data_IF_166529229270
#
_entry.id   IF_166529229270
#
_cell.length_a   1.000
_cell.length_b   1.000
_cell.length_c   1.000
_cell.angle_alpha   90.00
_cell.angle_beta   90.00
_cell.angle_gamma   90.00
#
_symmetry.space_group_name_H-M   'P 1'
#
loop_
_entity.id
_entity.type
_entity.pdbx_description
1 polymer ?
#
# COMPACT_ATOMS: atom_id res chain seq x y z
N UNK A 1 -45.60 -74.12 -14.42
CA UNK A 1 -45.17 -74.02 -13.19
C UNK A 1 -43.38 -73.22 -13.31
N UNK A 2 -42.79 -71.96 -12.68
CA UNK A 2 -41.80 -70.97 -12.67
C UNK A 2 -40.85 -72.08 -11.65
N UNK A 3 -39.71 -71.34 -11.69
CA UNK A 3 -38.50 -70.86 -12.30
C UNK A 3 -37.43 -71.14 -12.09
N UNK A 4 -36.61 -69.75 -12.56
CA UNK A 4 -35.23 -69.50 -12.34
C UNK A 4 -33.91 -70.58 -12.31
N UNK A 5 -32.82 -70.53 -12.99
CA UNK A 5 -31.25 -69.46 -12.64
C UNK A 5 -30.79 -69.38 -13.72
N UNK A 6 -30.11 -68.13 -13.70
CA UNK A 6 -29.05 -67.77 -14.68
C UNK A 6 -27.51 -67.66 -13.58
N UNK A 7 -26.33 -68.60 -13.97
CA UNK A 7 -25.46 -68.60 -13.28
C UNK A 7 -23.69 -67.95 -13.91
N UNK A 8 -23.24 -67.66 -13.23
CA UNK A 8 -22.30 -66.47 -13.71
C UNK A 8 -20.98 -67.24 -13.50
N UNK A 9 -19.93 -67.08 -14.57
CA UNK A 9 -18.67 -67.42 -14.42
C UNK A 9 -17.87 -66.37 -14.51
N UNK A 10 -17.29 -66.07 -13.51
CA UNK A 10 -16.59 -65.01 -12.58
C UNK A 10 -15.16 -65.38 -13.45
N UNK A 11 -14.75 -64.59 -14.18
CA UNK A 11 -13.38 -64.05 -14.59
C UNK A 11 -12.45 -63.33 -14.07
N UNK A 12 -11.49 -64.19 -13.89
CA UNK A 12 -10.37 -64.05 -13.24
C UNK A 12 -9.69 -62.37 -13.45
N UNK A 13 -9.29 -61.52 -12.14
CA UNK A 13 -8.47 -60.62 -12.36
C UNK A 13 -7.45 -60.51 -10.63
N UNK A 14 -6.37 -60.89 -11.02
CA UNK A 14 -5.15 -60.35 -10.62
C UNK A 14 -4.66 -59.29 -10.69
N UNK A 15 -5.27 -58.31 -9.72
CA UNK A 15 -4.75 -57.01 -9.98
C UNK A 15 -4.09 -57.00 -9.28
N UNK A 16 -2.18 -57.00 -9.85
CA UNK A 16 -1.52 -56.98 -9.51
C UNK A 16 -1.30 -54.96 -8.77
N UNK A 17 -1.33 -54.79 -7.56
CA UNK A 17 -0.96 -53.31 -7.09
C UNK A 17 0.31 -53.11 -7.35
N UNK A 18 0.91 -52.25 -8.30
CA UNK A 18 1.84 -51.79 -8.31
C UNK A 18 1.39 -50.43 -6.96
N UNK A 19 2.21 -50.18 -6.17
CA UNK A 19 2.73 -48.68 -5.54
C UNK A 19 3.28 -48.35 -5.69
N UNK A 20 2.67 -47.33 -6.97
CA UNK A 20 3.38 -46.37 -7.25
C UNK A 20 3.23 -45.38 -6.18
N UNK A 21 4.60 -45.48 -5.58
CA UNK A 21 4.88 -44.12 -4.57
C UNK A 21 5.22 -42.80 -5.10
N UNK A 22 4.28 -42.38 -4.83
CA UNK A 22 4.35 -40.63 -5.35
C UNK A 22 5.24 -40.38 -4.66
N UNK A 23 6.64 -39.74 -5.01
CA UNK A 23 7.67 -38.85 -4.59
C UNK A 23 7.12 -37.67 -3.90
N UNK A 24 6.76 -38.21 -2.38
CA UNK A 24 6.30 -37.13 -1.15
C UNK A 24 7.86 -35.70 -2.23
N UNK A 25 6.65 -34.80 -2.44
CA UNK A 25 7.93 -33.49 -3.39
C UNK A 25 8.30 -32.86 -2.30
N UNK A 26 9.58 -32.30 -2.18
CA UNK A 26 10.07 -31.74 -1.29
C UNK A 26 9.77 -30.34 -1.78
N UNK A 27 8.41 -29.93 -1.31
CA UNK A 27 7.82 -28.84 -1.81
C UNK A 27 8.90 -27.31 -1.71
N UNK A 28 9.53 -27.33 -0.51
CA UNK A 28 10.84 -26.52 -0.02
C UNK A 28 12.22 -26.25 -0.66
N UNK A 29 12.75 -25.87 -1.65
CA UNK A 29 13.79 -26.35 -1.98
C UNK A 29 15.04 -25.10 -1.06
N UNK A 30 14.14 -23.97 -0.80
CA UNK A 30 15.15 -23.68 -0.02
C UNK A 30 14.24 -22.41 0.71
N UNK A 31 15.04 -21.51 1.82
CA UNK A 31 13.88 -20.61 3.20
C UNK A 31 14.15 -19.46 2.12
N UNK A 32 12.41 -18.92 2.56
CA UNK A 32 12.99 -16.83 2.02
C UNK A 32 12.85 -16.17 3.20
N UNK A 33 14.09 -15.31 2.98
CA UNK A 33 14.14 -14.31 3.96
C UNK A 33 12.49 -13.91 4.17
N UNK A 34 12.32 -13.27 5.82
CA UNK A 34 10.92 -12.96 6.54
C UNK A 34 10.27 -11.66 5.46
N UNK A 35 9.21 -11.85 5.05
CA UNK A 35 8.33 -11.35 4.02
C UNK A 35 8.61 -11.34 2.62
N UNK A 36 9.88 -12.31 2.15
CA UNK A 36 10.39 -12.39 1.04
C UNK A 36 9.34 -13.65 0.16
N UNK A 37 9.55 -13.54 -0.57
CA UNK A 37 9.09 -14.65 -2.18
C UNK A 37 8.95 -15.96 -1.75
N UNK A 38 8.10 -16.60 -1.69
CA UNK A 38 7.55 -18.04 -1.78
C UNK A 38 7.11 -18.87 -2.65
N UNK A 39 6.70 -20.00 -2.51
CA UNK A 39 5.39 -20.89 -3.53
C UNK A 39 5.99 -21.00 -4.82
N UNK A 40 5.36 -21.55 -5.33
CA UNK A 40 6.14 -22.20 -6.36
C UNK A 40 6.47 -21.58 -7.98
N UNK A 41 6.08 -20.28 -8.13
CA UNK A 41 6.30 -19.32 -8.81
C UNK A 41 7.76 -18.75 -8.45
N UNK A 42 7.91 -18.86 -7.06
CA UNK A 42 9.13 -18.13 -6.49
C UNK A 42 10.56 -19.40 -6.25
N UNK A 43 10.58 -19.97 -7.04
CA UNK A 43 11.97 -21.29 -6.91
C UNK A 43 11.41 -22.49 -5.86
N UNK A 44 10.24 -22.30 -5.30
CA UNK A 44 10.18 -23.24 -4.71
C UNK A 44 10.43 -22.84 -2.96
N UNK A 45 10.40 -21.38 -2.68
CA UNK A 45 10.68 -21.22 -1.48
C UNK A 45 9.93 -21.19 -0.37
N UNK A 46 10.16 -21.56 1.02
CA UNK A 46 9.26 -21.87 1.52
C UNK A 46 9.79 -20.85 3.29
N UNK A 47 8.37 -20.79 3.67
CA UNK A 47 8.11 -18.94 4.46
C UNK A 47 9.56 -19.63 5.83
N UNK A 48 9.64 -18.74 6.86
CA UNK A 48 10.40 -18.69 7.95
C UNK A 48 9.54 -19.44 8.76
N UNK A 49 9.82 -20.44 9.77
CA UNK A 49 9.16 -20.95 10.36
C UNK A 49 7.93 -19.99 11.41
N UNK A 50 6.81 -20.39 11.01
CA UNK A 50 5.90 -19.65 11.71
C UNK A 50 5.30 -18.42 11.04
N UNK A 51 5.53 -18.43 9.31
CA UNK A 51 4.99 -17.89 8.39
C UNK A 51 4.37 -18.43 8.19
N UNK A 52 3.12 -17.98 6.90
CA UNK A 52 2.05 -18.34 6.06
C UNK A 52 2.88 -18.02 4.52
N UNK A 53 2.94 -18.68 3.75
CA UNK A 53 3.04 -18.42 2.03
C UNK A 53 1.86 -17.81 1.57
N UNK A 54 1.48 -16.78 1.32
CA UNK A 54 0.14 -16.08 0.80
C UNK A 54 -0.05 -17.00 -0.41
N UNK A 55 -1.38 -16.89 -1.12
CA UNK A 55 -1.47 -17.11 -1.83
C UNK A 55 -0.93 -16.21 -3.68
N UNK A 56 -0.21 -15.30 -3.05
CA UNK A 56 0.40 -14.34 -3.98
C UNK A 56 1.92 -14.73 -3.79
N UNK A 57 1.89 -15.57 -3.07
CA UNK A 57 3.76 -16.15 -2.83
C UNK A 57 4.80 -14.95 -2.11
N UNK A 58 4.20 -14.76 -1.13
CA UNK A 58 4.64 -14.15 0.01
C UNK A 58 4.81 -14.50 1.47
N UNK A 59 5.89 -14.09 2.09
CA UNK A 59 5.88 -14.86 3.95
C UNK A 59 5.03 -13.65 4.15
N UNK A 60 4.10 -14.07 5.54
CA UNK A 60 3.57 -12.66 6.29
C UNK A 60 2.76 -13.74 7.40
N UNK A 61 2.56 -13.49 8.34
CA UNK A 61 1.45 -13.67 9.40
C UNK A 61 0.01 -13.36 9.91
N UNK A 62 -0.18 -12.31 8.91
CA UNK A 62 -1.30 -11.64 8.82
C UNK A 62 -2.62 -12.73 8.65
N UNK A 63 -3.70 -12.45 8.87
CA UNK A 63 -4.74 -13.25 7.69
C UNK A 63 -5.12 -12.99 6.14
N UNK A 64 -3.92 -11.99 5.82
CA UNK A 64 -3.59 -12.28 4.20
C UNK A 64 -3.15 -13.14 3.92
N UNK A 65 -1.82 -13.28 4.90
CA UNK A 65 -0.95 -14.39 3.97
C UNK A 65 -1.27 -16.17 4.63
N UNK A 66 -1.73 -16.05 6.06
CA UNK A 66 -2.15 -17.09 6.56
C UNK A 66 -3.74 -17.80 6.03
N UNK A 67 -4.45 -16.57 5.30
CA UNK A 67 -5.87 -17.18 5.19
C UNK A 67 -6.36 -17.98 3.90
N UNK A 68 -7.27 -17.33 3.58
CA UNK A 68 -7.88 -18.19 2.27
C UNK A 68 -6.54 -18.18 1.11
N UNK A 69 -6.39 -19.63 0.40
CA UNK A 69 -5.27 -19.32 -0.58
C UNK A 69 -4.00 -19.20 -0.08
N UNK A 70 -3.61 -19.36 1.47
CA UNK A 70 -2.68 -19.69 1.81
C UNK A 70 -1.69 -21.03 1.05
N UNK A 71 -0.61 -20.92 0.47
CA UNK A 71 0.28 -21.82 0.22
C UNK A 71 0.70 -22.70 1.47
N UNK A 72 0.14 -24.04 1.86
CA UNK A 72 0.56 -24.83 2.71
C UNK A 72 1.73 -25.45 2.27
N UNK A 73 1.76 -25.72 1.19
CA UNK A 73 3.29 -26.61 1.38
C UNK A 73 4.50 -25.80 0.88
N UNK A 74 4.04 -24.47 1.27
CA UNK A 74 5.35 -23.50 1.85
C UNK A 74 5.57 -22.32 3.14
N UNK A 75 4.43 -22.52 3.71
CA UNK A 75 4.54 -22.09 4.99
C UNK A 75 3.61 -22.61 5.90
N UNK A 76 3.21 -22.04 7.18
CA UNK A 76 2.55 -22.70 8.07
C UNK A 76 1.21 -22.34 7.97
N UNK A 77 0.19 -22.87 7.08
CA UNK A 77 -1.20 -22.61 7.21
C UNK A 77 -1.77 -23.27 8.24
N UNK A 78 -1.84 -22.67 9.19
CA UNK A 78 -2.85 -22.95 9.85
C UNK A 78 -4.01 -22.34 10.44
N UNK A 79 -5.06 -23.24 10.19
CA UNK A 79 -6.69 -22.70 9.88
C UNK A 79 -7.17 -22.72 11.02
N UNK A 80 -7.55 -21.90 11.99
CA UNK A 80 -8.53 -21.34 12.98
C UNK A 80 -7.68 -20.36 14.09
N UNK A 81 -8.55 -19.22 14.54
CA UNK A 81 -9.86 -18.91 14.43
C UNK A 81 -9.82 -17.78 13.27
N UNK A 82 -11.29 -17.54 12.38
CA UNK A 82 -11.34 -16.76 11.70
C UNK A 82 -11.58 -15.76 12.77
N UNK A 83 -10.87 -14.10 13.07
CA UNK A 83 -11.80 -13.01 12.61
C UNK A 83 -12.18 -12.93 11.91
N UNK A 84 -13.74 -12.27 12.04
CA UNK A 84 -14.51 -12.28 10.58
C UNK A 84 -13.92 -11.98 9.89
N UNK A 85 -13.89 -12.12 8.40
CA UNK A 85 -13.44 -11.22 7.35
C UNK A 85 -13.81 -9.84 7.10
N UNK A 86 -12.76 -9.39 7.18
CA UNK A 86 -13.00 -7.86 7.00
C UNK A 86 -14.17 -7.58 5.56
N UNK A 87 -15.14 -6.89 6.29
CA UNK A 87 -16.05 -6.37 5.84
C UNK A 87 -15.93 -6.68 3.92
N UNK A 88 -16.47 -7.06 2.93
CA UNK A 88 -15.90 -6.84 1.40
C UNK A 88 -16.78 -5.51 1.23
N UNK A 89 -15.35 -4.88 1.28
CA UNK A 89 -15.21 -3.68 0.89
C UNK A 89 -15.77 -3.65 -0.69
N UNK A 90 -16.88 -3.85 -1.52
CA UNK A 90 -16.52 -3.22 -2.80
C UNK A 90 -15.64 -2.81 -3.25
N UNK A 91 -14.90 -3.01 -4.56
CA UNK A 91 -13.65 -1.87 -4.98
C UNK A 91 -14.70 -0.74 -4.94
N UNK A 92 -14.06 0.17 -4.58
CA UNK A 92 -14.25 1.43 -4.60
C UNK A 92 -14.55 1.72 -6.38
N UNK A 93 -15.64 2.56 -6.63
CA UNK A 93 -15.73 2.97 -7.95
C UNK A 93 -14.67 3.68 -8.44
N UNK A 94 -14.03 3.54 -9.95
CA UNK A 94 -13.39 3.63 -10.28
C UNK A 94 -12.75 5.27 -9.87
N UNK A 95 -12.06 5.49 -9.68
CA UNK A 95 -11.56 7.12 -9.60
C UNK A 95 -11.93 7.44 -10.87
N UNK A 96 -13.05 8.07 -11.36
CA UNK A 96 -13.25 9.08 -11.78
C UNK A 96 -12.37 10.22 -11.76
N UNK A 97 -11.08 10.61 -12.53
CA UNK A 97 -11.17 11.64 -12.92
C UNK A 97 -12.41 12.64 -12.03
N UNK A 98 -12.47 13.34 -11.18
CA UNK A 98 -13.22 14.23 -11.12
C UNK A 98 -12.83 15.48 -11.58
N UNK A 99 -13.54 16.37 -12.06
CA UNK A 99 -12.84 17.61 -13.01
C UNK A 99 -12.03 18.82 -11.87
N UNK A 100 -10.78 18.93 -11.75
CA UNK A 100 -10.54 19.28 -10.46
C UNK A 100 -11.56 20.80 -10.36
N UNK A 101 -11.81 20.90 -8.63
CA UNK A 101 -12.31 21.72 -8.44
C UNK A 101 -11.56 22.74 -9.25
N UNK A 102 -12.46 24.44 -9.19
CA UNK A 102 -11.86 25.51 -9.41
C UNK A 102 -10.86 25.75 -8.49
N UNK A 103 -9.17 26.10 -9.15
CA UNK A 103 -8.66 26.63 -7.83
C UNK A 103 -9.75 27.61 -7.05
N UNK A 104 -9.36 27.16 -5.60
CA UNK A 104 -10.01 28.08 -4.39
C UNK A 104 -9.46 29.49 -4.74
N UNK A 105 -10.25 30.47 -5.17
CA UNK A 105 -9.83 31.65 -5.36
C UNK A 105 -9.01 32.14 -4.11
N UNK A 106 -8.08 32.90 -4.22
CA UNK A 106 -6.61 32.91 -3.27
C UNK A 106 -7.86 34.17 -2.79
N UNK A 107 -8.18 33.95 -1.34
CA UNK A 107 -8.57 34.82 -0.10
C UNK A 107 -7.29 34.40 0.53
N UNK A 108 -7.21 34.71 1.48
CA UNK A 108 -6.00 34.60 2.62
C UNK A 108 -6.98 33.63 3.73
N UNK A 109 -7.17 32.44 3.32
CA UNK A 109 -7.10 31.20 4.82
C UNK A 109 -6.13 32.26 5.85
N UNK A 110 -7.31 31.85 6.97
CA UNK A 110 -6.23 32.79 8.49
C UNK A 110 -5.36 31.46 8.17
N UNK A 111 -4.11 32.13 8.34
CA UNK A 111 -2.89 31.69 8.84
C UNK A 111 -3.49 31.06 10.27
N UNK A 112 -2.69 29.78 10.93
CA UNK A 112 -3.24 29.30 11.75
C UNK A 112 -1.60 30.53 12.79
N UNK A 113 -2.11 31.03 13.93
CA UNK A 113 -1.35 31.82 14.87
C UNK A 113 -0.27 30.86 14.52
N UNK A 114 1.29 31.74 14.44
CA UNK A 114 2.40 30.99 14.75
C UNK A 114 2.47 29.77 16.33
N UNK A 115 2.08 28.83 15.83
CA UNK A 115 2.42 27.46 16.95
C UNK A 115 3.98 27.23 16.88
N UNK A 116 4.62 27.69 17.71
CA UNK A 116 6.03 27.86 17.78
C UNK A 116 6.79 26.62 17.57
N UNK A 117 7.57 26.62 16.79
CA UNK A 117 8.30 25.68 16.41
C UNK A 117 8.70 25.06 14.87
N UNK A 118 7.90 26.09 14.16
CA UNK A 118 9.03 26.06 12.36
C UNK A 118 9.90 27.24 12.59
N UNK A 119 10.67 27.47 11.22
CA UNK A 119 11.38 28.77 11.20
C UNK A 119 10.31 29.79 10.47
N UNK A 120 10.86 31.22 10.44
CA UNK A 120 10.28 32.17 9.82
C UNK A 120 10.01 31.68 8.41
N UNK A 121 8.62 32.25 8.47
CA UNK A 121 8.21 32.07 6.57
C UNK A 121 7.68 30.41 6.45
N UNK A 122 8.02 29.11 7.61
CA UNK A 122 7.58 27.93 7.02
C UNK A 122 6.19 27.77 8.35
N UNK A 123 5.25 26.94 8.20
CA UNK A 123 3.86 26.86 8.48
C UNK A 123 3.80 25.44 9.03
N UNK A 124 3.40 25.12 10.19
CA UNK A 124 3.18 23.82 10.59
C UNK A 124 2.72 22.89 10.15
N UNK A 125 2.33 21.43 9.38
CA UNK A 125 2.02 20.56 9.60
C UNK A 125 2.05 19.19 10.00
N UNK A 126 1.29 18.50 9.51
CA UNK A 126 1.86 17.03 10.57
C UNK A 126 1.91 16.41 8.85
N UNK A 127 3.02 15.15 8.98
CA UNK A 127 3.72 14.42 8.16
C UNK A 127 3.27 12.72 8.41
N UNK A 128 3.02 12.14 7.68
CA UNK A 128 2.80 10.52 7.16
C UNK A 128 3.90 10.51 6.06
N UNK A 129 4.28 8.81 6.10
CA UNK A 129 4.80 8.50 4.67
C UNK A 129 4.24 7.41 4.37
N UNK A 130 3.64 6.89 3.21
CA UNK A 130 3.33 6.19 1.84
C UNK A 130 3.62 5.63 1.02
N UNK A 131 4.02 3.99 0.16
CA UNK A 131 4.51 3.82 -1.19
C UNK A 131 3.28 3.81 -2.38
N UNK A 132 3.48 4.78 -2.75
CA UNK A 132 2.59 4.63 -3.75
C UNK A 132 2.62 3.03 -5.02
N UNK A 133 3.81 2.34 -4.52
CA UNK A 133 3.63 1.06 -5.57
C UNK A 133 4.49 -0.05 -4.10
N UNK A 134 3.71 -0.09 -3.69
CA UNK A 134 3.40 -1.14 -2.35
C UNK A 134 3.65 -2.41 -2.67
N UNK A 135 5.20 -3.36 -2.00
CA UNK A 135 5.02 -4.27 -2.50
C UNK A 135 4.16 -5.02 -1.79
N UNK A 136 3.84 -6.35 -2.47
CA UNK A 136 2.43 -7.18 -2.32
C UNK A 136 2.94 -7.67 -0.79
N UNK A 137 1.85 -7.84 -0.25
CA UNK A 137 1.74 -8.35 1.02
C UNK A 137 2.56 -7.73 1.98
N UNK A 138 2.70 -6.52 2.26
CA UNK A 138 3.13 -5.53 2.84
C UNK A 138 1.39 -4.87 3.26
N UNK A 139 2.20 -4.41 4.94
CA UNK A 139 0.71 -3.76 4.91
C UNK A 139 0.27 -2.36 4.29
N UNK A 140 0.49 -1.75 3.93
CA UNK A 140 0.76 -0.46 3.25
C UNK A 140 -0.21 -1.23 1.60
N UNK A 141 -0.22 -2.35 0.85
CA UNK A 141 -0.64 -2.86 -0.19
C UNK A 141 -1.80 -3.66 0.61
N UNK A 142 -1.88 -4.40 1.40
CA UNK A 142 -3.44 -4.56 2.22
C UNK A 142 -4.19 -3.92 2.95
N UNK A 143 -3.67 -3.75 3.89
CA UNK A 143 -4.50 -3.32 4.75
C UNK A 143 -4.78 -1.51 4.55
N UNK A 144 -3.83 -0.76 3.68
CA UNK A 144 -4.46 0.45 3.43
C UNK A 144 -4.53 0.41 2.19
N UNK A 145 -5.16 -0.79 0.98
CA UNK A 145 -5.31 -0.45 -0.40
C UNK A 145 -4.06 -0.32 -0.92
N UNK A 146 -3.30 0.23 -0.76
CA UNK A 146 -2.08 0.59 -1.40
C UNK A 146 -2.11 0.02 -3.07
N UNK A 147 -2.26 -1.81 -2.83
CA UNK A 147 -2.03 -2.10 -3.97
C UNK A 147 -2.97 -2.37 -4.84
N UNK A 148 -4.44 -1.68 -4.54
CA UNK A 148 -5.52 -1.31 -5.33
C UNK A 148 -5.35 0.23 -5.90
N UNK A 149 -4.62 1.09 -5.03
CA UNK A 149 -4.01 2.33 -5.99
C UNK A 149 -2.97 2.51 -6.16
N UNK A 150 -2.18 1.77 -6.50
CA UNK A 150 -1.05 1.32 -7.04
C UNK A 150 -0.59 2.25 -7.93
N UNK A 151 0.26 3.22 -8.57
CA UNK A 151 0.22 4.38 -9.26
C UNK A 151 -0.47 4.96 -10.17
N UNK A 152 -1.41 5.45 -9.08
CA UNK A 152 -2.58 6.15 -9.53
C UNK A 152 -3.04 7.16 -8.58
N UNK A 153 -3.53 8.67 -9.15
CA UNK A 153 -3.57 10.01 -8.49
C UNK A 153 -4.62 10.63 -8.71
N UNK A 154 -5.00 10.99 -7.52
CA UNK A 154 -6.34 12.23 -7.37
C UNK A 154 -6.35 12.96 -8.48
N UNK A 155 -5.22 13.99 -8.72
CA UNK A 155 -5.20 14.88 -9.86
C UNK A 155 -4.57 14.31 -11.11
N UNK A 156 -4.16 13.34 -11.73
CA UNK A 156 -3.72 12.44 -13.08
C UNK A 156 -4.29 11.67 -13.28
N UNK A 157 -5.12 11.97 -14.54
CA UNK A 157 -5.69 10.85 -15.33
C UNK A 157 -5.07 9.80 -16.36
N UNK A 158 -4.74 8.23 -15.87
CA UNK A 158 -4.33 7.12 -16.32
C UNK A 158 -5.23 6.69 -17.44
N UNK A 159 -6.93 7.05 -17.56
CA UNK A 159 -7.89 6.47 -17.49
C UNK A 159 -7.55 4.83 -16.84
N UNK A 160 -8.95 4.15 -17.13
CA UNK A 160 -9.57 3.14 -16.01
C UNK A 160 -9.95 2.14 -17.44
N UNK A 161 -9.44 2.34 -18.59
CA UNK A 161 -9.65 1.31 -19.62
C UNK A 161 -8.72 1.54 -20.78
N UNK A 162 -8.42 0.38 -21.87
CA UNK A 162 -7.43 0.40 -22.79
C UNK A 162 -8.18 1.16 -23.70
N UNK A 163 -7.27 1.93 -24.26
CA UNK A 163 -5.83 2.64 -23.86
C UNK A 163 -6.10 3.26 -23.34
N UNK A 164 -4.60 2.77 -22.45
CA UNK A 164 -4.42 4.07 -21.34
C UNK A 164 -3.87 5.36 -21.60
N UNK A 165 -3.50 6.49 -21.03
CA UNK A 165 -4.08 7.45 -21.43
C UNK A 165 -2.33 8.47 -20.54
N UNK A 166 -1.97 9.28 -21.51
CA UNK A 166 -0.71 10.51 -20.31
C UNK A 166 0.72 9.09 -19.77
N UNK A 167 0.41 8.52 -20.87
CA UNK A 167 1.89 7.59 -20.28
C UNK A 167 1.77 6.16 -19.15
N UNK A 168 0.39 6.37 -18.99
CA UNK A 168 -0.20 5.15 -18.23
C UNK A 168 -0.16 3.86 -19.05
N UNK A 169 0.40 2.91 -18.19
CA UNK A 169 0.45 1.71 -18.72
C UNK A 169 -1.11 0.50 -18.15
N UNK A 170 -1.23 -0.22 -18.75
CA UNK A 170 -1.99 -1.80 -18.41
C UNK A 170 -1.07 -2.42 -17.35
N UNK A 171 -1.30 -1.89 -15.89
CA UNK A 171 -0.47 -2.62 -15.15
C UNK A 171 -1.12 -3.52 -14.05
N UNK A 172 -0.81 -4.37 -13.14
CA UNK A 172 -1.42 -4.94 -11.73
C UNK A 172 -0.73 -4.29 -10.89
N UNK A 173 -0.95 -3.79 -9.85
CA UNK A 173 -0.42 -2.93 -8.81
C UNK A 173 -0.02 -3.89 -7.48
N UNK A 174 -0.34 -5.19 -7.49
CA UNK A 174 -0.25 -6.38 -6.31
C UNK A 174 -1.46 -6.87 -5.84
N UNK A 175 -2.47 -6.58 -6.29
CA UNK A 175 -3.71 -6.64 -5.48
C UNK A 175 -4.40 -7.88 -6.68
N UNK A 176 -3.80 -8.06 -8.12
CA UNK A 176 -4.39 -9.05 -8.97
C UNK A 176 -5.38 -8.25 -9.66
N UNK A 177 -5.47 -6.86 -9.39
CA UNK A 177 -6.57 -5.80 -10.94
C UNK A 177 -5.60 -4.98 -11.70
N UNK A 178 -5.67 -5.64 -13.09
CA UNK A 178 -5.17 -4.86 -14.03
C UNK A 178 -6.03 -3.66 -13.83
N UNK A 179 -5.21 -2.55 -14.39
CA UNK A 179 -5.73 -0.85 -14.21
C UNK A 179 -4.40 -0.11 -15.13
N UNK A 180 -5.42 0.61 -15.68
CA UNK A 180 -4.60 2.41 -16.29
C UNK A 180 -3.52 2.60 -15.07
N UNK A 181 -2.30 2.59 -15.05
CA UNK A 181 -1.13 2.87 -13.50
C UNK A 181 -0.22 3.24 -14.19
N UNK A 182 0.35 4.03 -13.72
CA UNK A 182 1.78 5.20 -13.96
C UNK A 182 2.73 4.35 -13.64
N UNK A 183 4.07 3.77 -14.12
CA UNK A 183 5.11 3.14 -13.71
C UNK A 183 5.99 3.33 -12.88
N UNK A 184 6.18 2.62 -11.56
CA UNK A 184 6.86 3.07 -10.48
C UNK A 184 7.99 4.07 -10.48
N UNK A 185 8.66 3.32 -11.78
CA UNK A 185 9.67 4.61 -12.54
C UNK A 185 9.49 5.71 -12.96
N UNK A 186 7.85 5.64 -13.51
CA UNK A 186 7.97 6.89 -13.76
C UNK A 186 7.67 7.99 -12.45
N UNK A 187 6.54 7.41 -10.96
CA UNK A 187 6.84 7.75 -10.26
C UNK A 187 7.23 8.39 -9.27
N UNK A 188 8.58 7.63 -9.32
CA UNK A 188 9.57 7.98 -8.32
C UNK A 188 10.12 9.52 -9.02
N UNK A 189 9.81 10.10 -9.68
CA UNK A 189 10.52 11.31 -10.06
C UNK A 189 9.60 12.37 -9.94
N UNK A 190 7.96 11.90 -9.50
CA UNK A 190 7.36 12.97 -9.14
C UNK A 190 7.15 13.75 -7.98
N UNK A 191 7.88 13.33 -7.24
CA UNK A 191 8.23 13.59 -6.06
C UNK A 191 6.88 13.91 -5.30
N UNK A 192 5.69 13.12 -5.24
CA UNK A 192 4.30 13.88 -4.75
C UNK A 192 3.79 13.30 -3.63
N UNK A 193 3.58 14.19 -3.09
CA UNK A 193 2.92 14.22 -1.65
C UNK A 193 1.06 13.81 -1.92
N UNK A 194 0.42 13.41 -0.85
CA UNK A 194 -0.95 13.62 -0.66
C UNK A 194 -1.39 14.56 0.20
N UNK A 195 -2.84 15.32 0.45
CA UNK A 195 -3.19 16.07 1.21
C UNK A 195 -4.48 15.30 1.73
N UNK A 196 -5.23 15.93 3.10
CA UNK A 196 -6.42 15.44 3.34
C UNK A 196 -7.66 15.98 2.40
N UNK A 197 -8.68 14.83 1.76
CA UNK A 197 -9.59 15.33 1.15
C UNK A 197 -10.50 16.28 1.51
N UNK A 198 -10.92 16.26 3.44
CA UNK A 198 -11.28 17.79 3.17
C UNK A 198 -10.85 18.67 3.83
N UNK A 199 -9.64 18.86 3.69
CA UNK A 199 -8.70 20.03 3.40
C UNK A 199 -7.47 20.25 2.10
N UNK A 200 -8.26 20.58 0.81
CA UNK A 200 -7.63 20.73 -0.49
C UNK A 200 -7.26 22.09 -0.74
N UNK A 201 -7.09 22.21 0.23
CA UNK A 201 -6.31 23.46 0.07
C UNK A 201 -4.80 23.49 -0.21
N UNK A 202 -4.05 22.70 -0.08
CA UNK A 202 -3.09 22.18 -0.46
C UNK A 202 -2.87 21.35 -1.92
N UNK A 203 -3.69 20.92 -3.10
CA UNK A 203 -3.93 19.89 -3.64
C UNK A 203 -3.35 20.93 -5.24
N UNK A 204 -2.81 20.65 -5.89
CA UNK A 204 -2.00 21.37 -6.88
C UNK A 204 -0.95 22.73 -6.51
N UNK A 205 -0.60 22.40 -5.09
CA UNK A 205 0.86 22.85 -4.74
C UNK A 205 1.97 22.10 -4.89
N UNK A 206 3.24 22.90 -4.85
CA UNK A 206 4.32 22.77 -4.82
C UNK A 206 4.77 23.12 -3.38
N UNK A 207 5.22 21.89 -2.40
CA UNK A 207 5.77 22.22 -1.17
C UNK A 207 7.42 22.35 -0.89
N UNK A 208 8.01 23.15 -0.27
CA UNK A 208 8.97 22.60 0.13
C UNK A 208 8.48 22.35 1.56
N UNK A 209 9.54 21.05 2.17
CA UNK A 209 8.83 20.51 3.64
C UNK A 209 9.97 20.21 4.10
N UNK A 210 10.30 20.36 5.65
CA UNK A 210 11.01 19.53 6.47
C UNK A 210 10.60 19.45 7.72
N UNK A 211 11.58 18.69 8.31
CA UNK A 211 11.38 17.93 9.95
C UNK A 211 11.29 19.05 11.05
N UNK A 212 10.60 19.40 11.69
CA UNK A 212 10.62 20.22 12.72
C UNK A 212 11.66 20.31 13.50
N UNK A 213 12.95 21.12 13.50
CA UNK A 213 13.73 20.78 14.70
C UNK A 213 15.02 20.26 13.51
N UNK A 214 15.30 19.59 12.49
CA UNK A 214 15.91 19.25 11.47
C UNK A 214 16.02 20.10 10.20
N UNK A 215 15.90 21.52 10.25
CA UNK A 215 16.01 22.54 9.11
C UNK A 215 16.99 22.27 8.18
N UNK A 216 18.17 21.02 8.15
CA UNK A 216 19.07 21.31 7.16
C UNK A 216 18.42 20.55 6.16
N UNK A 217 17.31 19.33 6.26
CA UNK A 217 17.11 18.46 5.64
C UNK A 217 15.14 19.12 5.21
N UNK A 218 15.26 19.20 3.74
CA UNK A 218 14.66 19.62 2.89
C UNK A 218 14.22 18.60 2.04
N UNK A 219 12.76 18.84 1.66
CA UNK A 219 12.13 17.67 0.32
C UNK A 219 11.26 18.68 -0.40
N UNK A 220 11.33 18.92 -1.83
CA UNK A 220 10.31 19.21 -2.41
C UNK A 220 9.08 18.67 -3.01
N UNK A 221 8.40 18.58 -3.00
CA UNK A 221 6.96 18.17 -3.68
C UNK A 221 5.87 18.84 -3.99
N UNK A 222 5.37 17.70 -4.80
CA UNK A 222 3.63 18.14 -5.54
C UNK A 222 2.63 17.32 -5.45
N UNK A 223 1.70 18.46 -4.34
CA UNK A 223 0.54 17.50 -4.16
C UNK A 223 0.03 17.40 -4.99
N UNK A 224 -0.42 15.73 -5.34
CA UNK A 224 -1.35 15.66 -6.42
C UNK A 224 -2.14 14.18 -6.41
N UNK A 225 -2.13 14.06 -4.98
CA UNK A 225 -2.95 12.69 -4.30
C UNK A 225 -3.60 13.52 -3.22
N UNK A 226 -4.68 13.05 -3.01
CA UNK A 226 -5.55 13.05 -1.69
C UNK A 226 -5.49 12.00 -1.04
N UNK A 227 -5.97 12.26 1.14
CA UNK A 227 -5.32 11.05 1.56
C UNK A 227 -7.20 10.92 1.97
N UNK A 228 -8.10 9.72 1.30
CA UNK A 228 -9.23 9.59 1.79
C UNK A 228 -9.67 9.00 2.71
N UNK A 229 -10.27 9.88 4.32
CA UNK A 229 -10.83 8.74 5.58
C UNK A 229 -11.62 7.34 4.57
N UNK A 230 -12.44 7.25 3.62
CA UNK A 230 -13.03 6.07 3.30
C UNK A 230 -12.06 5.07 3.20
N UNK A 231 -10.49 5.54 2.15
CA UNK A 231 -9.59 4.54 1.83
C UNK A 231 -8.98 3.65 2.72
N UNK A 232 -9.03 4.79 4.04
CA UNK A 232 -8.29 3.68 4.94
C UNK A 232 -8.73 3.93 6.64
N UNK A 233 -10.19 4.01 6.26
CA UNK A 233 -10.97 4.01 7.75
C UNK A 233 -10.47 4.95 8.68
N UNK A 234 -10.66 6.57 8.77
CA UNK A 234 -10.60 7.46 9.21
C UNK A 234 -9.08 7.87 9.55
N UNK A 235 -7.73 7.53 9.22
CA UNK A 235 -6.75 7.65 9.30
C UNK A 235 -6.23 9.08 9.10
N UNK A 236 -7.03 10.17 8.25
CA UNK A 236 -6.34 10.98 7.65
C UNK A 236 -7.24 12.36 8.79
N UNK A 237 -8.25 12.26 8.76
CA UNK A 237 -9.34 12.59 10.36
C UNK A 237 -7.65 12.02 11.90
N UNK A 238 -7.11 11.42 11.96
CA UNK A 238 -7.03 11.06 13.18
C UNK A 238 -5.37 11.55 13.14
N UNK A 239 -4.62 11.35 12.05
CA UNK A 239 -3.45 12.06 11.59
C UNK A 239 -3.68 13.72 11.81
N UNK A 240 -4.49 14.06 11.07
CA UNK A 240 -4.85 15.52 10.91
C UNK A 240 -5.06 16.07 12.32
N UNK A 241 -5.07 15.28 13.61
CA UNK A 241 -5.75 15.48 14.93
C UNK A 241 -6.99 16.41 14.67
N UNK A 242 -8.19 15.31 13.72
CA UNK A 242 -9.77 16.46 12.98
C UNK A 242 -9.15 17.81 12.66
N UNK A 243 -8.37 17.88 11.44
CA UNK A 243 -8.21 18.69 10.52
C UNK A 243 -7.54 20.20 11.43
N UNK A 244 -7.17 19.67 12.76
CA UNK A 244 -6.24 21.02 13.42
C UNK A 244 -4.76 21.57 12.19
N UNK A 245 -4.50 20.58 12.04
CA UNK A 245 -3.05 20.31 11.20
C UNK A 245 -3.26 19.98 9.84
N UNK A 246 -2.64 20.69 9.13
CA UNK A 246 -2.68 20.15 7.47
C UNK A 246 -1.66 18.77 7.17
N UNK A 247 -2.13 17.50 6.57
CA UNK A 247 -1.56 16.61 6.35
C UNK A 247 -0.85 16.61 4.98
N UNK A 248 0.21 16.48 5.12
CA UNK A 248 1.25 16.47 3.96
C UNK A 248 1.62 14.88 3.67
N UNK A 249 1.28 14.03 3.58
CA UNK A 249 1.37 12.41 3.45
C UNK A 249 2.26 12.29 1.92
N UNK A 250 3.60 11.96 2.59
CA UNK A 250 4.65 12.12 1.81
C UNK A 250 5.20 10.91 0.78
N UNK A 251 5.08 10.63 -0.13
CA UNK A 251 5.09 9.53 -1.02
C UNK A 251 6.97 8.87 -0.57
N UNK A 252 7.44 7.24 -0.26
CA UNK A 252 8.49 6.86 -0.10
C UNK A 252 9.52 7.59 -0.65
N UNK A 253 9.66 7.99 -1.96
CA UNK A 253 10.91 8.93 -2.07
C UNK A 253 11.27 10.16 -1.55
N UNK A 254 10.18 11.20 -2.04
CA UNK A 254 10.43 12.22 -1.21
C UNK A 254 10.85 12.11 -0.12
N UNK A 255 10.18 11.50 0.97
CA UNK A 255 10.69 10.89 2.24
C UNK A 255 11.60 10.39 2.53
N UNK A 256 12.37 9.31 1.57
CA UNK A 256 13.53 9.30 1.85
C UNK A 256 15.16 10.08 1.94
N UNK A 257 14.88 11.33 0.77
CA UNK A 257 15.58 12.46 1.14
C UNK A 257 15.35 13.42 2.13
N UNK A 258 13.67 13.18 2.81
CA UNK A 258 13.71 14.23 3.73
C UNK A 258 14.25 13.51 5.23
N UNK A 259 13.62 12.17 5.20
CA UNK A 259 14.52 11.65 6.54
C UNK A 259 15.50 10.49 6.45
N UNK A 260 16.26 10.81 5.38
CA UNK A 260 17.70 9.68 4.91
C UNK A 260 17.49 8.31 4.91
N UNK A 261 17.09 7.92 4.55
CA UNK A 261 16.42 6.54 4.58
C UNK A 261 16.70 5.53 3.38
N UNK A 262 17.18 4.24 2.85
CA UNK A 262 17.17 3.70 1.59
C UNK A 262 15.75 2.81 1.18
N UNK A 263 15.04 3.47 0.54
CA UNK A 263 14.01 2.80 0.07
C UNK A 263 14.04 1.95 -1.12
N UNK A 264 15.04 1.56 -1.72
CA UNK A 264 15.70 0.53 -2.46
C UNK A 264 15.51 -1.03 -2.26
N UNK A 265 15.70 -1.62 -0.94
CA UNK A 265 15.72 -3.11 -0.60
C UNK A 265 14.36 -3.69 -0.80
N UNK A 266 14.62 -4.90 -1.41
CA UNK A 266 13.41 -5.67 -1.67
C UNK A 266 12.20 -5.95 -0.59
N UNK A 267 13.12 -5.91 0.90
CA UNK A 267 12.13 -5.98 1.98
C UNK A 267 11.55 -4.63 2.63
N UNK A 268 11.85 -3.53 1.89
CA UNK A 268 11.36 -2.59 2.63
C UNK A 268 9.55 -2.09 2.72
N UNK A 269 9.25 -1.58 3.63
CA UNK A 269 8.25 -0.98 4.01
C UNK A 269 8.16 -0.20 4.63
N UNK A 270 7.53 1.30 4.06
CA UNK A 270 7.32 2.27 4.63
C UNK A 270 6.86 2.45 6.70
N UNK A 271 6.08 1.33 6.95
CA UNK A 271 5.52 1.23 7.96
C UNK A 271 6.25 1.01 9.03
N UNK A 272 7.64 0.22 8.56
CA UNK A 272 8.61 0.11 9.94
C UNK A 272 9.95 1.81 9.88
N UNK A 273 9.41 2.04 9.21
CA UNK A 273 10.23 3.44 9.12
C UNK A 273 9.79 3.87 10.84
N UNK A 274 11.02 4.74 11.53
CA UNK A 274 11.25 5.12 12.62
C UNK A 274 10.85 6.92 12.21
N UNK A 275 9.47 6.86 11.72
CA UNK A 275 9.29 8.58 12.35
C UNK A 275 9.90 9.11 13.17
N UNK A 276 9.94 10.53 12.68
CA UNK A 276 10.50 11.51 14.05
C UNK A 276 9.10 11.85 15.10
N UNK A 277 9.03 11.41 15.64
CA UNK A 277 7.31 11.74 16.91
C UNK A 277 7.00 13.10 16.97
N UNK A 278 5.89 13.52 16.81
CA UNK A 278 4.73 14.88 16.75
C UNK A 278 4.68 15.30 18.26
N UNK A 279 5.21 14.31 19.28
CA UNK A 279 4.52 14.23 20.69
C UNK A 279 5.06 15.63 21.38
N UNK A 280 3.99 16.13 21.56
CA UNK A 280 4.14 16.95 22.06
C UNK A 280 4.29 18.95 21.49
N UNK A 281 4.08 18.86 20.30
CA UNK A 281 4.75 19.67 18.92
C UNK A 281 3.51 19.84 17.69
N UNK A 282 2.48 18.53 17.95
CA UNK A 282 1.02 18.81 17.33
C UNK A 282 -0.03 17.80 18.18
N UNK A 283 -0.67 19.56 19.19
CA UNK A 283 -1.77 18.38 19.69
C UNK A 283 -3.00 18.35 19.03
N UNK A 284 -3.29 16.95 20.03
CA UNK A 284 -4.62 16.00 19.23
C UNK A 284 -4.22 15.72 17.82
N UNK A 285 -3.11 15.32 17.45
CA UNK A 285 -2.53 14.50 16.49
C UNK A 285 -2.21 13.30 17.11
N UNK A 286 -1.39 12.14 16.59
CA UNK A 286 -1.33 10.80 17.30
C UNK A 286 0.45 10.80 17.22
N UNK A 287 0.67 11.17 18.48
CA UNK A 287 2.23 11.35 18.93
C UNK A 287 3.27 10.57 18.38
N UNK A 288 2.99 9.30 17.76
CA UNK A 288 3.88 8.33 17.31
C UNK A 288 3.65 7.70 16.18
N UNK A 289 2.49 8.34 15.44
CA UNK A 289 2.50 7.95 14.33
C UNK A 289 2.39 8.95 13.07
N UNK A 290 2.77 10.31 13.12
CA UNK A 290 2.54 11.62 12.43
C UNK A 290 3.91 12.07 13.28
N UNK A 291 4.31 13.01 12.15
CA UNK A 291 5.96 13.45 12.24
C UNK A 291 5.58 14.79 12.08
N UNK A 292 6.37 16.46 12.71
CA UNK A 292 5.68 17.03 13.14
C UNK A 292 6.68 18.18 11.90
N UNK A 293 5.90 18.24 10.86
CA UNK A 293 6.67 18.92 9.55
C UNK A 293 6.16 20.30 9.64
N UNK A 294 7.10 20.61 8.78
CA UNK A 294 6.97 22.37 8.47
C UNK A 294 7.07 22.46 6.80
N UNK A 295 6.12 23.26 6.08
CA UNK A 295 6.35 23.76 4.86
C UNK A 295 6.28 25.06 4.37
N UNK A 296 6.41 24.77 3.30
CA UNK A 296 6.15 25.95 2.72
C UNK A 296 5.64 26.07 0.87
N UNK A 297 4.69 27.26 0.74
CA UNK A 297 4.24 26.70 -0.24
C UNK A 297 5.01 27.41 -1.32
N UNK A 298 5.72 27.09 -2.65
CA UNK A 298 6.49 27.72 -3.14
C UNK A 298 5.75 27.84 -4.56
N UNK A 299 4.66 27.37 -4.94
CA UNK A 299 4.15 27.97 -6.10
C UNK A 299 3.19 26.56 -6.45
N UNK A 300 2.92 26.46 -7.69
CA UNK A 300 2.33 25.50 -8.25
C UNK A 300 3.05 23.92 -8.75
N UNK A 301 2.36 23.13 -8.26
CA UNK A 301 3.11 21.81 -8.70
C UNK A 301 3.45 21.53 -9.87
N UNK A 302 4.11 20.88 -10.47
CA UNK A 302 5.13 20.60 -11.51
C UNK A 302 3.71 20.01 -12.64
N UNK A 303 3.95 20.29 -13.71
CA UNK A 303 2.62 19.95 -14.78
C UNK A 303 3.25 18.00 -14.73
N UNK A 304 2.82 16.70 -14.43
CA UNK A 304 2.73 16.16 -14.69
C UNK A 304 2.14 15.79 -15.52
N UNK A 305 2.07 14.21 -16.59
CA UNK A 305 1.28 13.79 -17.33
C UNK A 305 -0.05 13.62 -17.59
#
# INVERSE_FOLDING_TARGET
MAPQKANWIAALLIITALAFALPAHSACTTTASPGGACGPSNGNKCCPSGQCCSQYGYCGITTAHCGTGCQAAFGTCTGTKASPPPPKVNPPPPKKASPAPPPPKSGPSPSPAPTSGCPSGWLPAVGTVYDSWPKPGTKECVQYSGCTWAGQFNSIDGGSAKPCKNGAQWLNGGSGVMDCRFPEATVKGWNIASTYDKDSALVGRKLQIMVQGAPQRTATVNVKDVCSDADCGGCCSANTGNAKWKLIDIEKWPASVLLGFDPTPSNFDVNNLNLPSAKGLRSGAPESSVMPLCYKDVGLADKLP
#
